data_IF_010915881896
#
_entry.id   IF_010915881896
#
_cell.length_a   1.000
_cell.length_b   1.000
_cell.length_c   1.000
_cell.angle_alpha   90.00
_cell.angle_beta   90.00
_cell.angle_gamma   90.00
#
_symmetry.space_group_name_H-M   'P 1'
#
loop_
_entity.id
_entity.type
_entity.pdbx_description
1 polymer ?
#
# COMPACT_ATOMS: atom_id res chain seq x y z
N UNK A 1 -16.79 -4.44 11.34
CA UNK A 1 -15.27 -3.89 11.67
C UNK A 1 -14.65 -3.10 10.07
N UNK A 2 -14.62 -2.06 10.51
CA UNK A 2 -13.70 -1.62 9.29
C UNK A 2 -12.23 -2.11 9.14
N UNK A 3 -12.12 -1.95 8.05
CA UNK A 3 -10.72 -2.62 7.43
C UNK A 3 -10.20 -1.65 6.20
N UNK A 4 -8.84 -1.12 5.85
CA UNK A 4 -8.07 0.03 5.11
C UNK A 4 -7.23 -0.89 4.43
N UNK A 5 -7.14 -0.42 3.37
CA UNK A 5 -5.59 -0.78 2.11
C UNK A 5 -4.83 0.36 2.68
N UNK A 6 -3.64 0.14 2.74
CA UNK A 6 -2.60 1.54 2.46
C UNK A 6 -1.62 0.84 1.73
N UNK A 7 -1.83 1.67 0.66
CA UNK A 7 -1.15 1.41 -0.79
C UNK A 7 -0.51 2.38 -1.34
N UNK A 8 0.71 1.56 -1.69
CA UNK A 8 2.06 2.22 -1.97
C UNK A 8 2.18 1.92 -3.46
N UNK A 9 1.78 2.81 -4.76
CA UNK A 9 2.37 2.26 -5.97
C UNK A 9 4.03 2.74 -6.10
N UNK A 10 4.56 2.31 -6.36
CA UNK A 10 5.94 2.01 -6.59
C UNK A 10 6.69 1.63 -8.19
N UNK A 11 7.28 2.59 -8.32
CA UNK A 11 8.39 2.15 -9.39
C UNK A 11 9.83 2.58 -9.25
N UNK A 12 10.86 1.22 -9.32
CA UNK A 12 12.31 0.93 -9.51
C UNK A 12 12.67 1.63 -8.15
N UNK A 13 11.20 0.73 -7.07
CA UNK A 13 11.94 1.68 -5.58
C UNK A 13 12.86 0.42 -4.59
N UNK A 14 13.23 -0.57 -5.39
CA UNK A 14 13.87 -1.67 -4.46
C UNK A 14 14.87 -1.13 -3.02
N UNK A 15 15.32 -0.07 -3.38
CA UNK A 15 16.18 0.04 -2.04
C UNK A 15 15.53 0.81 -0.43
N UNK A 16 14.18 0.95 -0.69
CA UNK A 16 13.76 1.88 -0.04
C UNK A 16 12.33 1.00 0.40
N UNK A 17 11.71 0.11 -0.55
CA UNK A 17 10.60 -0.40 -0.31
C UNK A 17 10.16 -1.07 0.78
N UNK A 18 11.63 -1.93 1.35
CA UNK A 18 11.19 -2.76 2.83
C UNK A 18 10.84 -1.83 3.46
N UNK A 19 11.95 -0.84 3.59
CA UNK A 19 11.90 0.14 4.80
C UNK A 19 10.67 0.90 5.25
N UNK A 20 10.19 1.32 4.13
CA UNK A 20 9.16 2.15 3.78
C UNK A 20 7.82 1.62 4.30
N UNK A 21 8.12 -0.25 4.23
CA UNK A 21 6.60 -0.98 4.29
C UNK A 21 6.78 -1.28 5.50
N UNK A 22 8.14 -1.38 6.83
CA UNK A 22 8.41 -1.73 7.96
C UNK A 22 7.95 -0.58 8.80
N UNK A 23 8.46 0.68 7.93
CA UNK A 23 7.72 2.28 8.81
C UNK A 23 6.25 2.02 9.15
N UNK A 24 5.25 2.03 7.31
CA UNK A 24 4.10 2.22 7.60
C UNK A 24 3.68 0.89 8.42
N UNK A 25 4.13 -0.14 8.26
CA UNK A 25 3.01 -1.37 9.32
C UNK A 25 3.19 -1.30 10.70
N UNK A 26 4.52 -0.09 11.22
CA UNK A 26 4.58 -0.15 12.66
C UNK A 26 3.82 1.15 13.12
N UNK A 27 3.60 2.06 12.49
CA UNK A 27 2.97 3.25 12.54
C UNK A 27 1.21 2.10 12.68
N UNK A 28 0.84 1.96 11.75
CA UNK A 28 -0.16 1.46 11.29
C UNK A 28 -0.52 0.52 12.42
N UNK A 29 0.02 -0.09 13.08
CA UNK A 29 -0.02 -0.88 14.01
C UNK A 29 0.01 -0.43 15.56
N UNK A 30 0.86 0.66 15.52
CA UNK A 30 0.05 1.30 16.69
C UNK A 30 -0.85 2.34 16.38
N UNK A 31 -1.32 3.19 15.10
CA UNK A 31 -2.02 4.15 15.10
C UNK A 31 -3.87 3.67 14.85
N UNK A 32 -3.70 3.20 14.24
CA UNK A 32 -4.40 2.12 13.31
C UNK A 32 -5.95 1.78 14.22
N UNK A 33 -7.21 1.88 14.35
CA UNK A 33 -8.03 0.93 15.34
C UNK A 33 -8.91 -0.07 14.31
N UNK A 34 -8.47 -0.27 12.89
CA UNK A 34 -8.42 -0.55 12.05
C UNK A 34 -7.90 -1.88 11.46
N UNK A 35 -8.38 -2.73 11.41
CA UNK A 35 -7.83 -3.90 10.64
C UNK A 35 -6.82 -3.29 9.27
N UNK A 36 -5.69 -3.18 8.93
CA UNK A 36 -5.08 -2.89 8.05
C UNK A 36 -4.04 -3.41 6.59
N UNK A 37 -3.87 -3.48 6.10
CA UNK A 37 -3.26 -3.94 5.22
C UNK A 37 -2.18 -3.11 4.32
N UNK A 38 -1.14 -3.71 3.93
CA UNK A 38 -0.40 -2.36 3.56
C UNK A 38 -0.03 -3.33 1.63
N UNK A 39 -0.37 -2.59 0.76
CA UNK A 39 -0.80 -3.11 -0.49
C UNK A 39 0.48 -2.43 -1.45
N UNK A 40 1.35 -2.92 -1.52
CA UNK A 40 2.50 -2.61 -3.16
C UNK A 40 1.75 -2.54 -4.09
N UNK A 41 1.89 -1.09 -5.06
CA UNK A 41 1.17 -1.53 -6.34
C UNK A 41 2.18 -1.47 -7.31
N UNK A 42 3.07 -2.69 -7.98
CA UNK A 42 4.43 -2.33 -8.79
C UNK A 42 3.88 -1.96 -9.69
N UNK A 43 4.40 -0.98 -10.01
CA UNK A 43 4.34 -0.13 -11.67
C UNK A 43 4.85 -0.63 -12.98
N UNK A 44 4.80 -1.63 -13.09
CA UNK A 44 6.13 -2.77 -14.54
C UNK A 44 7.32 -1.75 -13.69
N UNK A 45 7.77 -1.95 -12.75
CA UNK A 45 9.39 -1.67 -12.19
C UNK A 45 10.14 -2.74 -12.90
N UNK A 46 11.24 -2.31 -13.28
CA UNK A 46 12.26 -2.91 -14.32
C UNK A 46 13.62 -3.88 -13.27
N UNK A 47 13.17 -3.32 -12.05
CA UNK A 47 14.75 -3.39 -10.92
C UNK A 47 14.07 -4.63 -10.12
N UNK A 48 14.52 -5.27 -8.88
CA UNK A 48 13.82 -5.86 -7.90
C UNK A 48 12.75 -5.33 -7.06
N UNK A 49 12.13 -4.38 -7.21
CA UNK A 49 10.88 -4.24 -6.77
C UNK A 49 9.91 -5.09 -6.35
N UNK A 50 9.13 -5.98 -7.17
CA UNK A 50 8.79 -6.78 -7.27
C UNK A 50 9.05 -8.26 -6.78
N UNK A 51 10.12 -7.96 -6.37
CA UNK A 51 10.69 -9.61 -5.79
C UNK A 51 11.10 -9.19 -4.57
N UNK A 52 10.93 -7.90 -3.88
CA UNK A 52 10.76 -7.11 -2.81
C UNK A 52 9.84 -7.04 -1.91
N UNK A 53 8.63 -6.97 -2.68
CA UNK A 53 7.37 -6.73 -2.31
C UNK A 53 6.66 -8.00 -2.37
N UNK A 54 6.66 -9.11 -3.25
CA UNK A 54 6.40 -10.53 -2.91
C UNK A 54 6.96 -11.19 -1.59
N UNK A 55 8.69 -10.85 -1.65
CA UNK A 55 8.93 -11.46 -0.08
C UNK A 55 8.32 -10.60 0.90
N UNK A 56 7.74 -9.77 0.96
CA UNK A 56 7.15 -8.81 2.08
C UNK A 56 5.85 -9.78 2.39
N UNK A 57 5.45 -10.04 0.87
CA UNK A 57 3.71 -10.27 1.16
C UNK A 57 4.00 -11.82 1.65
N UNK A 58 5.16 -12.61 1.86
CA UNK A 58 5.02 -14.17 1.91
C UNK A 58 5.95 -13.88 3.46
N UNK A 59 6.68 -13.29 4.17
CA UNK A 59 6.67 -12.85 5.04
C UNK A 59 5.99 -12.71 6.41
N UNK A 60 5.01 -11.80 5.58
CA UNK A 60 3.60 -11.15 6.29
C UNK A 60 2.29 -11.11 5.44
N UNK A 61 1.55 -11.94 5.01
CA UNK A 61 0.77 -12.71 4.36
C UNK A 61 -0.50 -11.47 4.86
N UNK A 62 -0.79 -11.63 6.11
CA UNK A 62 -2.17 -11.24 6.61
C UNK A 62 -1.62 -9.57 6.93
N UNK A 63 -0.87 -8.97 6.54
CA UNK A 63 -0.55 -7.43 6.47
C UNK A 63 -0.06 -7.10 5.54
N UNK A 64 0.37 -7.39 4.60
CA UNK A 64 0.86 -7.52 3.11
C UNK A 64 0.19 -7.75 2.08
N UNK A 65 0.31 -7.25 0.86
CA UNK A 65 -0.39 -7.40 -0.42
C UNK A 65 0.40 -7.07 -1.83
N UNK A 66 0.57 -7.61 -2.78
CA UNK A 66 1.35 -6.96 -4.25
C UNK A 66 0.28 -7.06 -5.31
N UNK A 67 0.17 -5.96 -5.70
CA UNK A 67 -0.46 -5.78 -7.34
C UNK A 67 0.71 -5.86 -8.12
N UNK A 68 0.90 -6.38 -9.53
CA UNK A 68 1.56 -6.16 -10.44
C UNK A 68 0.84 -5.29 -11.73
N UNK A 69 1.74 -4.35 -12.30
CA UNK A 69 0.86 -4.00 -13.80
C UNK A 69 2.64 -4.61 -14.80
N UNK A 70 1.92 -4.84 -16.04
CA UNK A 70 2.78 -5.08 -17.18
C UNK A 70 3.52 -3.82 -17.52
N UNK A 71 2.34 -2.58 -17.60
CA UNK A 71 2.80 -1.23 -18.19
C UNK A 71 2.89 -0.13 -17.48
N UNK A 72 3.37 0.39 -17.33
CA UNK A 72 3.95 1.93 -16.47
C UNK A 72 2.76 2.32 -16.76
N UNK A 73 2.29 2.88 -15.25
CA UNK A 73 0.98 4.00 -15.56
C UNK A 73 0.33 3.98 -13.96
N UNK A 74 0.62 5.07 -13.34
CA UNK A 74 0.38 5.31 -12.04
C UNK A 74 -1.62 5.03 -11.78
N UNK A 75 -1.79 5.92 -12.80
CA UNK A 75 -3.43 6.12 -12.69
C UNK A 75 -3.66 4.31 -13.02
N UNK A 76 -3.25 3.35 -13.76
CA UNK A 76 -3.72 2.31 -13.83
C UNK A 76 -3.16 1.17 -12.49
N UNK A 77 -2.15 1.67 -11.75
CA UNK A 77 -1.89 0.80 -10.33
C UNK A 77 -2.79 1.59 -9.37
N UNK A 78 -3.00 2.40 -9.54
CA UNK A 78 -4.41 3.05 -7.94
C UNK A 78 -5.49 2.48 -8.77
N UNK A 79 -6.52 2.67 -9.65
CA UNK A 79 -7.41 1.58 -10.00
C UNK A 79 -7.07 0.42 -10.21
N UNK A 80 -6.29 -0.46 -10.74
CA UNK A 80 -6.27 -1.92 -9.76
C UNK A 80 -6.25 -1.83 -9.20
N UNK A 81 -5.52 -1.28 -7.60
CA UNK A 81 -5.67 -1.52 -6.55
C UNK A 81 -6.78 -1.38 -5.94
N UNK A 82 -7.69 -0.29 -6.32
CA UNK A 82 -8.83 -0.34 -5.92
C UNK A 82 -10.02 -0.84 -6.62
N UNK A 83 -9.75 -1.72 -7.67
CA UNK A 83 -10.80 -2.39 -8.32
C UNK A 83 -10.55 -3.94 -7.36
N UNK A 84 -9.43 -4.39 -7.10
CA UNK A 84 -9.30 -5.61 -6.36
C UNK A 84 -8.90 -5.37 -4.88
N UNK A 85 -9.31 -4.53 -3.90
CA UNK A 85 -9.50 -4.25 -2.69
C UNK A 85 -10.80 -4.79 -2.35
N UNK A 86 -10.79 -5.01 -1.44
CA UNK A 86 -11.99 -5.71 -0.41
C UNK A 86 -12.37 -4.55 1.11
N UNK A 87 -11.54 -3.97 1.11
CA UNK A 87 -11.28 -3.00 2.35
C UNK A 87 -12.38 -2.17 2.75
N UNK A 88 -12.68 -1.74 3.30
CA UNK A 88 -13.65 -0.77 3.46
C UNK A 88 -13.18 0.83 3.31
N UNK A 89 -12.06 0.95 3.07
CA UNK A 89 -11.39 2.27 3.26
C UNK A 89 -10.36 1.99 2.40
N UNK A 90 -9.66 2.92 1.72
CA UNK A 90 -8.19 2.82 1.01
C UNK A 90 -7.54 4.47 1.33
N UNK A 91 -6.20 4.47 1.57
CA UNK A 91 -5.43 5.41 1.50
C UNK A 91 -4.02 5.44 0.63
N UNK A 92 -3.80 6.15 -0.38
CA UNK A 92 -2.71 6.15 -0.88
C UNK A 92 -1.44 6.76 -0.37
N UNK A 93 -0.39 6.28 -0.53
CA UNK A 93 0.70 7.48 -0.07
C UNK A 93 2.21 7.06 -1.18
N UNK A 94 2.73 7.96 -1.31
CA UNK A 94 4.36 7.41 -1.59
C UNK A 94 5.20 6.66 -1.27
N UNK A 95 5.74 6.22 -1.58
CA UNK A 95 6.71 5.46 -1.31
C UNK A 95 7.86 5.74 -0.40
N UNK A 96 8.73 6.97 0.08
CA UNK A 96 9.48 7.78 0.57
C UNK A 96 8.86 8.11 1.65
N UNK A 97 7.26 7.88 2.03
CA UNK A 97 6.40 8.55 3.22
C UNK A 97 6.59 10.09 3.46
N UNK A 98 6.63 10.60 2.39
CA UNK A 98 6.67 12.55 2.22
C UNK A 98 5.37 13.03 2.85
N UNK A 99 4.77 11.91 2.80
CA UNK A 99 2.80 12.43 3.71
C UNK A 99 3.10 12.29 5.36
N UNK A 100 2.91 13.40 5.59
CA UNK A 100 3.04 12.71 7.49
C UNK A 100 1.70 12.17 7.74
N UNK A 101 2.21 10.49 7.96
CA UNK A 101 1.62 9.93 8.68
C UNK A 101 0.37 10.04 9.86
N UNK A 102 0.58 11.38 10.35
CA UNK A 102 -0.32 11.92 11.74
C UNK A 102 -1.63 12.05 10.82
N UNK A 103 -1.38 12.38 9.74
CA UNK A 103 -2.77 12.96 8.33
C UNK A 103 -3.76 11.73 8.26
N UNK A 104 -2.97 10.61 8.08
CA UNK A 104 -3.56 9.43 7.32
C UNK A 104 -5.13 9.28 7.79
N UNK A 105 -5.50 9.14 9.52
CA UNK A 105 -6.33 8.81 10.36
C UNK A 105 -7.44 9.95 9.56
N UNK A 106 -7.63 11.02 9.39
CA UNK A 106 -8.55 11.67 8.79
C UNK A 106 -8.64 11.41 7.07
N UNK A 107 -7.36 11.41 6.51
CA UNK A 107 -7.90 10.80 5.04
C UNK A 107 -8.49 9.59 4.92
N UNK A 108 -8.60 9.08 5.72
CA UNK A 108 -9.34 7.65 5.30
C UNK A 108 -10.47 7.93 6.10
N UNK A 109 -10.96 8.36 7.13
CA UNK A 109 -12.19 9.09 7.29
C UNK A 109 -13.12 9.55 6.03
N UNK A 110 -12.36 10.21 4.80
CA UNK A 110 -13.23 10.72 3.89
C UNK A 110 -13.51 9.90 2.82
N UNK A 111 -12.63 9.01 2.72
CA UNK A 111 -12.66 8.21 1.62
C UNK A 111 -13.18 6.58 1.76
N UNK A 112 -14.17 6.32 2.29
CA UNK A 112 -14.72 4.81 2.47
C UNK A 112 -15.22 4.27 1.04
N UNK A 113 -14.91 3.17 0.91
CA UNK A 113 -15.11 2.90 -0.29
C UNK A 113 -16.84 1.77 0.19
N UNK A 114 -17.70 3.03 -1.13
CA UNK A 114 -19.15 2.62 -1.34
C UNK A 114 -19.17 1.33 -2.39
N UNK A 115 -19.75 0.24 -1.61
CA UNK A 115 -20.10 -1.07 -2.76
C UNK A 115 -21.03 -0.56 -3.65
#
# INVERSE_FOLDING_TARGET
MKSVDLIIPCYNEERVLAESVAKLSAWAAANLPYRWRVVVADNASTDGTLAVAQQLTELHPDDCGVIHLDRKGRGRALKRAWLESTADAMCYMDVDLSTDLEMITPLLAVAPRTS
#
